data_IF_883372632994
#
_entry.id   IF_883372632994
#
_cell.length_a   1.000
_cell.length_b   1.000
_cell.length_c   1.000
_cell.angle_alpha   90.00
_cell.angle_beta   90.00
_cell.angle_gamma   90.00
#
_symmetry.space_group_name_H-M   'P 1'
#
loop_
_entity.id
_entity.type
_entity.pdbx_description
1 polymer ?
#
# COMPACT_ATOMS: atom_id res chain seq x y z
N UNK A 1 18.24 -13.14 12.40
CA UNK A 1 18.56 -12.46 11.21
C UNK A 1 16.92 -12.28 10.80
N UNK A 2 16.60 -11.03 10.98
CA UNK A 2 15.11 -10.34 10.38
C UNK A 2 15.48 -10.61 8.47
N UNK A 3 14.00 -11.21 8.05
CA UNK A 3 14.16 -11.40 6.88
C UNK A 3 13.71 -9.76 6.12
N UNK A 4 13.78 -9.92 4.91
CA UNK A 4 13.51 -8.89 4.19
C UNK A 4 11.90 -8.48 4.33
N UNK A 5 11.34 -7.55 4.33
CA UNK A 5 10.03 -6.78 4.52
C UNK A 5 9.30 -6.90 3.19
N UNK A 6 8.12 -7.32 2.96
CA UNK A 6 7.65 -7.72 2.15
C UNK A 6 6.34 -6.62 1.76
N UNK A 7 6.38 -6.22 0.50
CA UNK A 7 5.51 -4.95 0.09
C UNK A 7 4.71 -5.62 -1.11
N UNK A 8 3.24 -5.22 -0.94
CA UNK A 8 2.13 -5.87 -2.04
C UNK A 8 2.06 -4.48 -2.42
N UNK A 9 2.39 -4.36 -3.49
CA UNK A 9 1.47 -3.21 -5.13
C UNK A 9 0.66 -3.93 -5.78
N UNK A 10 -0.57 -2.80 -5.47
CA UNK A 10 -1.90 -2.89 -6.05
C UNK A 10 -1.74 -2.11 -7.00
N UNK A 11 -1.94 -2.02 -8.13
CA UNK A 11 -2.10 -1.11 -9.47
C UNK A 11 -2.30 -2.08 -10.18
N UNK A 12 -3.08 -1.74 -11.20
CA UNK A 12 -3.76 -2.05 -12.82
C UNK A 12 -2.91 -1.44 -13.49
N UNK A 13 -1.92 -0.21 -13.49
CA UNK A 13 -1.14 -0.07 -14.68
C UNK A 13 0.35 -0.88 -13.96
N UNK A 14 0.55 -1.80 -15.27
CA UNK A 14 1.86 -3.00 -15.11
C UNK A 14 2.99 -2.01 -15.07
N UNK A 15 2.89 -1.48 -16.21
CA UNK A 15 4.75 -0.65 -16.05
C UNK A 15 4.66 0.35 -14.98
N UNK A 16 3.66 1.18 -14.10
CA UNK A 16 4.10 1.69 -12.61
C UNK A 16 4.69 0.22 -11.53
N UNK A 17 3.63 -0.77 -11.99
CA UNK A 17 4.06 -2.02 -11.02
C UNK A 17 5.87 -2.84 -11.12
N UNK A 18 5.78 -2.15 -12.38
CA UNK A 18 7.62 -3.10 -12.65
C UNK A 18 8.50 -2.12 -12.12
N UNK A 19 8.28 -0.73 -12.07
CA UNK A 19 9.02 0.72 -11.54
C UNK A 19 9.25 0.46 -10.43
N UNK A 20 7.94 0.81 -9.80
CA UNK A 20 7.97 0.02 -8.19
C UNK A 20 8.47 -1.20 -8.13
N UNK A 21 9.04 -2.45 -8.09
CA UNK A 21 8.99 -3.54 -8.03
C UNK A 21 10.41 -3.51 -8.12
N UNK A 22 10.92 -2.79 -9.41
CA UNK A 22 12.75 -2.98 -9.12
C UNK A 22 12.93 -1.78 -8.29
N UNK A 23 12.46 -0.75 -8.12
CA UNK A 23 12.69 0.43 -6.96
C UNK A 23 12.93 -0.11 -5.90
N UNK A 24 12.09 -0.83 -5.17
CA UNK A 24 12.24 -0.96 -4.16
C UNK A 24 13.10 -2.51 -3.67
N UNK A 25 13.10 -3.87 -4.59
CA UNK A 25 14.60 -4.30 -4.61
C UNK A 25 15.50 -3.73 -4.09
N UNK A 26 16.04 -3.02 -5.10
CA UNK A 26 17.00 -2.28 -4.95
C UNK A 26 17.17 -1.94 -3.33
N UNK A 27 16.27 -1.16 -2.68
CA UNK A 27 15.91 -0.86 -1.76
C UNK A 27 15.89 -2.21 -0.69
N UNK A 28 15.95 -3.20 -1.02
CA UNK A 28 16.62 -4.48 0.23
C UNK A 28 14.79 -4.73 0.72
N UNK A 29 13.69 -4.45 -0.14
CA UNK A 29 12.50 -5.34 -0.27
C UNK A 29 11.89 -6.16 -0.93
N UNK A 30 11.13 -6.83 -0.38
CA UNK A 30 10.72 -8.02 -1.62
C UNK A 30 9.34 -7.64 -1.78
N UNK A 31 8.91 -8.09 -3.07
CA UNK A 31 7.96 -7.30 -3.55
C UNK A 31 6.82 -8.15 -4.11
N UNK A 32 5.32 -8.12 -4.19
CA UNK A 32 4.33 -9.12 -4.81
C UNK A 32 3.54 -8.08 -5.12
N UNK A 33 2.33 -8.53 -6.13
CA UNK A 33 1.74 -7.62 -7.21
C UNK A 33 0.55 -8.17 -7.15
N UNK A 34 -0.30 -7.34 -7.44
CA UNK A 34 -1.70 -7.73 -7.81
C UNK A 34 -2.30 -6.27 -9.10
N UNK A 35 -3.23 -6.59 -9.43
CA UNK A 35 -3.41 -5.83 -10.72
C UNK A 35 -5.01 -4.92 -10.45
N UNK A 36 -5.45 -5.81 -9.63
CA UNK A 36 -7.16 -4.69 -9.22
C UNK A 36 -7.64 -5.34 -7.73
N UNK A 37 -8.60 -4.90 -7.62
CA UNK A 37 -8.73 -4.85 -6.24
C UNK A 37 -9.52 -6.19 -5.55
N UNK A 38 -9.59 -7.75 -6.11
CA UNK A 38 -9.73 -8.67 -5.72
C UNK A 38 -8.60 -9.30 -5.68
N UNK A 39 -7.24 -9.09 -6.47
CA UNK A 39 -6.56 -9.55 -6.57
C UNK A 39 -5.90 -8.99 -5.14
N UNK A 40 -5.48 -8.10 -5.00
CA UNK A 40 -5.16 -7.30 -3.85
C UNK A 40 -5.82 -7.86 -2.90
N UNK A 41 -6.85 -8.05 -2.69
CA UNK A 41 -7.21 -8.73 -0.93
C UNK A 41 -6.97 -9.90 -0.68
N UNK A 42 -6.68 -10.91 -2.14
CA UNK A 42 -6.43 -12.30 -2.19
C UNK A 42 -5.13 -11.92 -1.90
N UNK A 43 -4.30 -11.48 -2.55
CA UNK A 43 -2.87 -11.42 -1.99
C UNK A 43 -2.66 -10.62 -0.64
N UNK A 44 -3.13 -9.82 -0.16
CA UNK A 44 -2.86 -9.58 1.46
C UNK A 44 -3.11 -10.96 2.13
N UNK A 45 -4.38 -11.52 2.04
CA UNK A 45 -4.11 -12.75 2.86
C UNK A 45 -3.15 -13.74 2.89
N UNK A 46 -3.31 -14.00 1.58
CA UNK A 46 -2.47 -15.06 1.06
C UNK A 46 -0.85 -14.90 1.61
N UNK A 47 -0.29 -13.16 1.35
CA UNK A 47 1.18 -13.08 1.52
C UNK A 47 1.27 -12.76 2.73
N UNK A 48 0.21 -12.31 3.21
CA UNK A 48 0.40 -11.30 4.38
C UNK A 48 1.69 -10.49 4.41
N UNK A 49 1.85 -8.71 3.83
CA UNK A 49 2.83 -8.39 3.73
C UNK A 49 2.95 -7.29 4.59
N UNK A 50 3.83 -6.87 5.04
CA UNK A 50 4.59 -5.99 6.10
C UNK A 50 3.96 -4.49 5.78
N UNK A 51 3.38 -4.53 4.12
CA UNK A 51 2.95 -2.91 3.83
C UNK A 51 2.46 -3.43 2.53
N UNK A 52 1.24 -2.48 2.42
CA UNK A 52 0.53 -2.46 1.33
C UNK A 52 0.97 -0.88 0.34
N UNK A 53 1.11 -0.78 -1.01
CA UNK A 53 0.82 0.60 -1.41
C UNK A 53 -0.05 -0.02 -2.44
N UNK A 54 -1.26 0.96 -2.83
CA UNK A 54 -2.61 0.75 -3.15
C UNK A 54 -3.17 1.69 -3.99
N UNK A 55 -3.32 1.64 -4.93
CA UNK A 55 -3.57 2.74 -6.18
C UNK A 55 -5.29 3.01 -5.87
N UNK A 56 -5.76 4.17 -6.04
CA UNK A 56 -6.58 4.47 -5.25
C UNK A 56 -7.75 4.03 -6.76
N UNK A 57 -7.51 4.28 -8.10
CA UNK A 57 -8.37 4.29 -9.26
C UNK A 57 -7.98 3.36 -9.89
N UNK A 58 -8.89 2.12 -9.57
CA UNK A 58 -8.62 0.64 -10.32
C UNK A 58 -9.57 0.34 -10.74
N UNK A 59 -9.83 -0.08 -12.21
CA UNK A 59 -11.21 -1.15 -12.57
C UNK A 59 -11.39 -2.36 -11.41
N UNK A 60 -12.92 -2.85 -11.37
CA UNK A 60 -13.28 -3.48 -10.56
C UNK A 60 -12.83 -3.04 -9.21
N UNK A 61 -13.01 -2.21 -8.59
CA UNK A 61 -13.10 -1.82 -7.12
C UNK A 61 -12.01 -1.07 -6.65
N UNK A 62 -12.31 0.16 -6.31
CA UNK A 62 -11.90 1.26 -6.23
C UNK A 62 -10.74 1.13 -4.91
N UNK A 63 -9.80 1.73 -4.84
CA UNK A 63 -8.93 1.57 -3.15
C UNK A 63 -8.79 1.85 -2.16
N UNK A 64 -10.43 2.89 -2.10
CA UNK A 64 -10.97 2.82 -0.98
C UNK A 64 -11.68 1.74 0.04
N UNK A 65 -12.49 1.09 -1.24
CA UNK A 65 -13.40 -0.05 -0.96
C UNK A 65 -12.26 -1.49 -0.72
N UNK A 66 -11.25 -1.58 -1.39
CA UNK A 66 -10.13 -2.38 -1.43
C UNK A 66 -9.62 -2.30 0.81
N UNK A 67 -9.79 -0.93 0.59
CA UNK A 67 -9.12 -0.55 2.37
C UNK A 67 -10.03 -1.01 3.26
N UNK A 68 -11.18 -0.51 2.80
CA UNK A 68 -12.36 -1.15 3.93
C UNK A 68 -12.12 -2.35 4.00
N UNK A 69 -12.04 -3.27 3.21
CA UNK A 69 -12.45 -4.97 3.27
C UNK A 69 -10.82 -5.16 4.04
N UNK A 70 -10.05 -4.61 3.88
CA UNK A 70 -9.06 -5.06 4.10
C UNK A 70 -8.55 -4.44 5.81
N UNK A 71 -9.39 -3.59 5.80
CA UNK A 71 -9.48 -2.97 7.81
C UNK A 71 -10.44 -3.99 8.44
N UNK A 72 -11.37 -4.24 7.81
CA UNK A 72 -12.78 -5.46 8.22
C UNK A 72 -12.07 -6.98 8.68
N UNK A 73 -10.90 -7.38 8.36
CA UNK A 73 -10.19 -8.22 8.30
C UNK A 73 -9.49 -8.85 10.06
N UNK A 74 -9.61 -9.44 10.41
CA UNK A 74 -8.13 -9.62 11.77
C UNK A 74 -7.10 -9.65 11.23
N UNK A 75 -6.80 -10.78 9.62
CA UNK A 75 -5.67 -10.82 9.70
C UNK A 75 -5.08 -9.80 8.54
N UNK A 76 -5.53 -9.11 8.03
CA UNK A 76 -5.22 -7.43 7.40
C UNK A 76 -5.38 -6.17 7.97
N UNK A 77 -6.24 -6.02 8.90
CA UNK A 77 -6.27 -4.70 9.48
C UNK A 77 -5.32 -3.98 10.06
N UNK A 78 -4.29 -4.64 10.55
CA UNK A 78 -3.32 -3.79 10.98
C UNK A 78 -2.15 -3.62 9.93
N UNK A 79 -2.12 -4.16 8.69
CA UNK A 79 -0.94 -3.87 7.52
C UNK A 79 -1.24 -2.51 7.37
N UNK A 80 -0.21 -1.59 7.64
CA UNK A 80 -0.20 -0.36 7.37
C UNK A 80 -0.42 0.04 5.69
N UNK A 81 -0.99 1.07 4.92
CA UNK A 81 -1.40 0.90 3.51
C UNK A 81 -0.98 2.82 3.09
N UNK A 82 -0.41 2.53 2.06
CA UNK A 82 -0.09 4.05 1.45
C UNK A 82 -1.04 4.04 0.29
N UNK A 83 -1.65 5.04 -0.02
CA UNK A 83 -2.26 5.02 -1.19
C UNK A 83 -1.71 5.91 -1.58
N UNK A 84 -1.56 5.86 -3.32
CA UNK A 84 -1.34 6.51 -4.42
C UNK A 84 -2.58 6.53 -5.29
N UNK A 85 -2.40 7.84 -5.92
CA UNK A 85 -3.35 8.29 -6.96
C UNK A 85 -2.68 9.57 -7.92
N UNK A 86 -2.96 9.14 -9.47
CA UNK A 86 -2.83 9.98 -10.26
C UNK A 86 -4.30 11.37 -10.36
N UNK A 87 -4.88 10.88 -10.28
CA UNK A 87 -6.24 12.36 -9.81
C UNK A 87 -6.88 11.67 -8.96
N UNK A 88 -6.45 12.66 -7.44
CA UNK A 88 -7.36 12.48 -6.44
C UNK A 88 -8.29 13.28 -6.73
N UNK A 89 -9.27 13.33 -6.55
CA UNK A 89 -11.06 13.63 -5.95
C UNK A 89 -10.67 14.69 -4.87
N UNK A 90 -11.51 16.06 -4.57
CA UNK A 90 -11.41 16.62 -3.51
C UNK A 90 -11.02 16.49 -2.07
N UNK A 91 -12.15 14.67 -1.70
CA UNK A 91 -12.07 14.65 -0.60
C UNK A 91 -11.20 13.23 0.19
N UNK A 92 -10.24 13.23 -1.10
CA UNK A 92 -9.60 11.74 -1.14
C UNK A 92 -9.08 11.55 -0.20
N UNK A 93 -8.04 12.60 0.22
CA UNK A 93 -7.08 12.51 1.94
C UNK A 93 -7.91 12.08 2.60
N UNK A 94 -9.27 12.93 2.93
CA UNK A 94 -9.86 13.18 3.92
C UNK A 94 -10.38 11.22 3.92
N UNK A 95 -10.78 10.70 3.24
CA UNK A 95 -11.50 9.62 3.38
C UNK A 95 -10.00 8.44 3.44
N UNK A 96 -9.47 8.98 2.93
CA UNK A 96 -8.31 7.97 3.77
C UNK A 96 -7.92 8.17 4.72
N UNK A 97 -7.65 8.87 5.45
CA UNK A 97 -7.80 9.54 6.84
C UNK A 97 -8.69 8.72 7.72
N UNK A 98 -10.09 8.79 7.30
CA UNK A 98 -11.22 7.91 7.64
C UNK A 98 -10.94 6.45 7.87
N UNK A 99 -10.19 6.25 7.07
CA UNK A 99 -9.76 5.03 6.97
C UNK A 99 -8.81 4.44 7.55
N UNK A 100 -7.96 5.52 8.55
CA UNK A 100 -6.69 5.04 8.90
C UNK A 100 -5.49 4.85 8.32
N UNK A 101 -5.96 5.65 7.14
CA UNK A 101 -4.63 5.61 6.25
C UNK A 101 -3.94 6.62 6.83
N UNK A 102 -2.25 6.75 7.15
CA UNK A 102 -1.75 8.00 7.22
C UNK A 102 -0.87 9.02 5.67
N UNK A 103 -0.57 7.72 5.20
CA UNK A 103 0.05 7.88 3.42
C UNK A 103 -0.34 8.42 2.45
N UNK A 104 -0.69 9.49 1.55
CA UNK A 104 -1.36 9.54 0.62
C UNK A 104 -0.62 10.11 -0.10
N UNK A 105 0.08 9.27 -1.20
CA UNK A 105 0.55 10.48 -2.29
C UNK A 105 0.14 10.54 -4.03
N UNK A 106 0.23 11.69 -4.38
CA UNK A 106 0.05 11.99 -5.66
C UNK A 106 0.59 11.50 -6.66
N UNK A 107 0.47 10.89 -7.66
CA UNK A 107 1.05 10.48 -8.97
C UNK A 107 1.41 11.90 -10.05
N UNK A 108 2.63 12.32 -10.56
CA UNK A 108 3.58 11.56 -10.10
C UNK A 108 4.47 11.69 -9.15
N UNK A 109 4.94 10.89 -8.59
CA UNK A 109 5.60 11.30 -7.23
C UNK A 109 7.04 10.99 -7.91
N UNK A 110 7.87 11.60 -6.80
CA UNK A 110 9.19 11.76 -6.80
C UNK A 110 9.74 10.40 -5.97
N UNK A 111 10.44 9.54 -6.32
CA UNK A 111 10.62 8.04 -5.84
C UNK A 111 11.23 8.46 -4.51
N UNK A 112 12.21 9.16 -4.37
CA UNK A 112 12.26 9.22 -2.91
C UNK A 112 11.06 9.52 -2.38
N UNK A 113 10.02 10.20 -2.19
CA UNK A 113 9.12 10.42 -1.50
C UNK A 113 8.06 9.31 -1.45
N UNK A 114 8.25 8.59 -2.32
CA UNK A 114 7.60 6.73 -1.93
C UNK A 114 8.68 6.19 -0.65
N UNK A 115 10.05 6.38 -1.41
CA UNK A 115 10.57 5.36 -0.20
C UNK A 115 10.57 5.90 1.02
N UNK A 116 10.93 6.91 1.56
CA UNK A 116 10.63 7.73 2.72
C UNK A 116 9.40 7.59 3.38
N UNK A 117 7.87 7.27 2.56
CA UNK A 117 6.84 7.14 3.42
C UNK A 117 6.88 5.51 3.51
N UNK A 118 7.29 4.28 2.68
CA UNK A 118 7.75 3.28 2.85
C UNK A 118 8.57 3.06 3.86
N UNK A 119 9.77 3.84 4.20
CA UNK A 119 10.24 3.38 5.51
C UNK A 119 9.51 3.97 6.59
N UNK A 120 8.93 5.10 6.85
CA UNK A 120 7.83 5.52 7.95
C UNK A 120 7.10 4.72 8.35
N UNK A 121 6.55 4.04 7.49
CA UNK A 121 5.25 3.48 7.13
C UNK A 121 5.60 2.30 7.97
N UNK A 122 6.62 1.41 7.92
CA UNK A 122 6.97 0.42 8.35
C UNK A 122 7.16 0.37 9.73
N UNK A 123 8.03 1.94 10.13
CA UNK A 123 8.21 2.01 11.37
C UNK A 123 7.54 2.43 12.13
N UNK A 124 6.38 3.12 11.52
CA UNK A 124 5.11 3.34 12.54
C UNK A 124 4.44 1.91 12.47
N UNK A 125 4.44 1.09 12.37
CA UNK A 125 3.88 -0.22 12.69
C UNK A 125 4.83 -1.30 13.43
N UNK A 126 6.19 -0.91 13.49
CA UNK A 126 6.64 -1.89 14.21
C UNK A 126 7.08 -1.17 15.95
N UNK A 127 6.13 0.63 15.67
CA UNK A 127 6.16 0.64 17.10
C UNK A 127 4.76 1.16 17.90
N UNK A 128 4.43 -0.05 18.39
CA UNK A 128 2.94 -0.15 19.33
C UNK A 128 3.33 0.77 20.69
N UNK A 129 2.38 1.65 20.46
CA UNK A 129 2.38 2.45 22.03
C UNK A 129 2.24 1.30 23.14
N UNK A 130 2.44 1.00 24.20
CA UNK A 130 1.89 0.64 25.33
C UNK A 130 0.12 1.04 25.09
N UNK A 131 -0.86 -0.06 25.99
CA UNK A 131 -2.26 -0.42 25.77
C UNK A 131 -2.44 -0.60 27.12
#
# INVERSE_FOLDING_TARGET
MAGKKKILIVDDERDIVRALTIRLQANGYRTVAAYDGVQGIFMAHKERPHLIILDIRMPAGDGFSVAEKLKESKRTKAIPIIFVTGSPERDSEEKARGLGVRYFIKKPYDPEELLDAVQRALETKSFHPPT
#
